data_IF_876106193738
#
_entry.id   IF_876106193738
#
_cell.length_a   1.000
_cell.length_b   1.000
_cell.length_c   1.000
_cell.angle_alpha   90.00
_cell.angle_beta   90.00
_cell.angle_gamma   90.00
#
_symmetry.space_group_name_H-M   'P 1'
#
loop_
_entity.id
_entity.type
_entity.pdbx_description
1 polymer ?
#
# COMPACT_ATOMS: atom_id res chain seq x y z
N UNK A 1 -8.72 14.76 -3.51
CA UNK A 1 -8.85 14.71 -4.26
C UNK A 1 -7.85 13.95 -5.13
N UNK A 2 -7.43 12.22 -4.77
CA UNK A 2 -6.56 11.58 -5.48
C UNK A 2 -6.08 11.80 -6.99
N UNK A 3 -5.10 12.36 -7.56
CA UNK A 3 -5.38 13.37 -9.11
C UNK A 3 -5.39 12.18 -10.19
N UNK A 4 -5.02 10.48 -9.43
CA UNK A 4 -5.22 9.84 -10.23
C UNK A 4 -7.13 9.26 -11.09
N UNK A 5 -7.62 9.88 -10.25
CA UNK A 5 -9.44 9.75 -10.32
C UNK A 5 -9.93 10.76 -11.53
N UNK A 6 -8.82 11.90 -11.65
CA UNK A 6 -9.74 13.02 -12.26
C UNK A 6 -8.95 12.78 -14.07
N UNK A 7 -10.04 12.65 -15.19
CA UNK A 7 -9.82 12.47 -16.53
C UNK A 7 -8.23 13.11 -16.90
N UNK A 8 -7.88 14.77 -16.46
CA UNK A 8 -6.55 14.98 -17.07
C UNK A 8 -5.37 14.53 -16.00
N UNK A 9 -5.50 13.34 -16.16
CA UNK A 9 -4.22 12.92 -15.07
C UNK A 9 -3.07 12.98 -15.49
N UNK A 10 -2.14 14.07 -15.25
CA UNK A 10 -0.79 13.98 -16.06
C UNK A 10 0.23 13.13 -16.12
N UNK A 11 0.92 12.56 -16.80
CA UNK A 11 1.88 11.28 -17.12
C UNK A 11 2.52 11.00 -15.93
N UNK A 12 2.92 11.94 -15.12
CA UNK A 12 4.18 11.31 -13.88
C UNK A 12 2.95 10.71 -12.71
N UNK A 13 1.98 10.96 -12.68
CA UNK A 13 1.23 10.70 -11.53
C UNK A 13 -0.07 9.45 -12.34
N UNK A 14 0.16 9.49 -13.31
CA UNK A 14 -0.71 7.87 -13.65
C UNK A 14 0.53 7.16 -14.37
N UNK A 15 1.47 7.32 -13.80
CA UNK A 15 2.51 6.15 -15.05
C UNK A 15 2.47 5.72 -16.33
N UNK A 16 2.29 7.23 -16.71
CA UNK A 16 1.97 6.96 -18.03
C UNK A 16 3.09 7.00 -19.29
N UNK A 17 4.23 6.91 -18.88
CA UNK A 17 5.49 7.20 -19.39
C UNK A 17 5.97 5.65 -19.64
N UNK A 18 7.46 5.27 -20.59
CA UNK A 18 7.66 4.07 -20.69
C UNK A 18 8.96 4.43 -19.06
N UNK A 19 9.11 2.75 -19.15
CA UNK A 19 9.91 2.41 -18.04
C UNK A 19 10.85 3.70 -17.31
N UNK A 20 12.17 4.06 -18.16
CA UNK A 20 13.04 4.69 -18.23
C UNK A 20 12.80 6.05 -17.29
N UNK A 21 11.61 6.82 -18.86
CA UNK A 21 11.69 7.76 -18.44
C UNK A 21 10.57 8.18 -17.42
N UNK A 22 9.96 6.98 -16.62
CA UNK A 22 9.16 7.04 -15.28
C UNK A 22 9.90 6.80 -14.08
N UNK A 23 11.04 5.65 -14.36
CA UNK A 23 11.94 5.91 -13.70
C UNK A 23 12.82 7.31 -13.31
N UNK A 24 13.10 7.71 -13.88
CA UNK A 24 13.88 9.26 -13.94
C UNK A 24 13.20 10.04 -13.41
N UNK A 25 11.73 10.28 -14.01
CA UNK A 25 10.96 11.18 -13.11
C UNK A 25 11.04 10.81 -11.75
N UNK A 26 10.02 9.82 -11.35
CA UNK A 26 9.38 9.39 -9.93
C UNK A 26 10.86 9.07 -9.02
N UNK A 27 12.08 8.74 -9.34
CA UNK A 27 13.03 8.72 -7.84
C UNK A 27 14.27 10.23 -8.70
N UNK A 28 14.21 10.61 -9.66
CA UNK A 28 14.95 11.99 -9.52
C UNK A 28 14.67 13.39 -9.61
N UNK A 29 13.49 13.29 -9.96
CA UNK A 29 12.68 14.61 -10.59
C UNK A 29 11.03 14.92 -9.24
N UNK A 30 11.20 16.16 -9.11
CA UNK A 30 10.25 16.56 -8.00
C UNK A 30 9.17 17.26 -9.14
N UNK A 31 7.42 16.50 -8.90
CA UNK A 31 6.87 17.33 -9.70
C UNK A 31 6.13 18.55 -8.70
N UNK A 32 5.83 20.19 -9.49
CA UNK A 32 5.91 21.47 -9.13
C UNK A 32 4.68 20.96 -9.44
N UNK A 33 3.18 21.81 -9.09
CA UNK A 33 1.99 22.02 -9.09
C UNK A 33 1.95 23.42 -9.54
N UNK A 34 1.29 24.51 -10.41
CA UNK A 34 1.34 25.42 -10.62
C UNK A 34 0.27 25.27 -9.85
N UNK A 35 -0.84 25.40 -8.69
CA UNK A 35 -1.99 25.31 -8.23
C UNK A 35 -2.00 24.16 -7.35
N UNK A 36 -1.38 24.13 -6.28
CA UNK A 36 -1.21 23.21 -5.28
C UNK A 36 -2.70 22.84 -4.55
N UNK A 37 -3.05 21.80 -4.60
CA UNK A 37 -4.61 21.58 -4.01
C UNK A 37 -3.93 21.48 -2.12
N UNK A 38 -4.63 22.65 -1.52
CA UNK A 38 -4.46 22.66 0.04
C UNK A 38 -4.72 21.29 0.67
N UNK A 39 -3.95 20.23 0.74
CA UNK A 39 -4.44 19.51 2.02
C UNK A 39 -4.25 19.88 3.40
N UNK A 40 -5.63 19.63 3.28
CA UNK A 40 -6.17 19.93 4.91
C UNK A 40 -6.32 18.79 5.82
N UNK A 41 -5.00 18.16 6.79
CA UNK A 41 -5.04 17.38 7.22
C UNK A 41 -5.73 17.29 8.35
N UNK A 42 -7.18 16.12 8.75
CA UNK A 42 -8.13 16.71 9.73
C UNK A 42 -7.56 16.84 11.30
N UNK A 43 -8.00 17.66 11.93
CA UNK A 43 -7.59 18.16 13.24
C UNK A 43 -7.18 16.45 14.04
N UNK A 44 -7.91 16.01 13.89
CA UNK A 44 -7.80 14.13 14.54
C UNK A 44 -5.99 13.70 14.48
N UNK A 45 -5.52 13.78 13.64
CA UNK A 45 -4.76 13.28 12.75
C UNK A 45 -3.61 14.50 13.11
N UNK A 46 -3.55 15.68 12.60
CA UNK A 46 -2.77 16.90 12.63
C UNK A 46 -2.06 17.41 14.70
N UNK A 47 -2.87 16.64 15.25
CA UNK A 47 -2.73 16.92 16.48
C UNK A 47 -2.61 15.60 17.26
N UNK A 48 -2.22 14.37 16.68
CA UNK A 48 -2.28 13.38 17.85
C UNK A 48 -0.67 12.97 17.78
N UNK A 49 -0.80 13.15 19.14
CA UNK A 49 0.82 13.17 19.79
C UNK A 49 1.76 12.25 19.80
N UNK A 50 1.04 11.24 19.30
CA UNK A 50 1.64 9.22 18.53
C UNK A 50 2.37 9.81 17.54
N UNK A 51 1.52 10.81 15.99
CA UNK A 51 1.99 11.16 15.11
C UNK A 51 3.17 12.00 15.12
N UNK A 52 3.02 12.95 16.00
CA UNK A 52 3.80 14.23 15.97
C UNK A 52 4.96 13.97 16.70
N UNK A 53 5.22 12.61 17.87
CA UNK A 53 6.25 11.76 18.25
C UNK A 53 7.08 11.34 17.35
N UNK A 54 6.48 10.48 16.02
CA UNK A 54 6.67 9.72 15.02
C UNK A 54 7.71 10.78 14.24
N UNK A 55 6.87 11.74 13.74
CA UNK A 55 7.36 12.93 12.67
C UNK A 55 8.66 13.54 13.52
N UNK A 56 8.68 13.61 14.35
CA UNK A 56 9.43 14.32 15.49
C UNK A 56 10.86 13.72 15.67
N UNK A 57 10.70 12.37 15.49
CA UNK A 57 12.09 11.66 15.94
C UNK A 57 12.10 10.58 14.60
N UNK A 58 11.94 10.80 13.56
CA UNK A 58 11.96 10.13 12.28
C UNK A 58 13.22 9.30 11.43
N UNK A 59 14.65 10.60 12.04
CA UNK A 59 16.00 10.09 11.94
C UNK A 59 16.08 9.19 12.94
N UNK A 60 15.81 9.77 14.68
CA UNK A 60 16.21 8.86 15.58
C UNK A 60 15.91 7.03 15.32
N UNK A 61 14.68 7.07 14.57
CA UNK A 61 13.87 5.77 14.83
C UNK A 61 14.94 4.99 13.81
N UNK A 62 16.15 5.47 12.69
CA UNK A 62 16.95 4.80 12.35
C UNK A 62 18.50 3.96 13.34
N UNK A 63 17.98 4.69 14.27
CA UNK A 63 19.49 4.26 15.44
C UNK A 63 19.52 2.98 15.57
N UNK A 64 18.12 2.37 16.16
CA UNK A 64 17.98 0.62 16.74
C UNK A 64 18.43 -0.05 15.60
N UNK A 65 18.24 0.16 13.81
CA UNK A 65 18.50 -0.14 12.93
C UNK A 65 20.10 -0.40 12.50
N UNK A 66 21.10 0.80 12.78
CA UNK A 66 21.95 1.19 12.48
C UNK A 66 22.88 0.66 14.05
N UNK A 67 22.51 -0.04 15.11
CA UNK A 67 22.68 -0.66 16.09
C UNK A 67 23.08 -2.21 15.86
N UNK A 68 21.83 -2.57 15.40
CA UNK A 68 21.56 -4.01 15.11
C UNK A 68 22.91 -4.26 13.63
N UNK A 69 22.61 -3.50 12.94
CA UNK A 69 23.86 -3.62 11.75
C UNK A 69 25.55 -3.48 11.99
N UNK A 70 25.77 -2.63 12.82
CA UNK A 70 26.98 -2.08 13.93
C UNK A 70 27.30 -3.81 14.56
N UNK A 71 26.10 -3.87 14.92
CA UNK A 71 26.63 -5.38 15.90
C UNK A 71 26.96 -6.95 15.26
N UNK A 72 26.05 -6.75 14.35
CA UNK A 72 26.70 -8.17 12.99
C UNK A 72 27.51 -7.47 12.37
N UNK A 73 27.70 -6.59 11.71
CA UNK A 73 29.17 -6.66 11.26
C UNK A 73 30.20 -5.28 10.71
N UNK A 74 29.71 -4.22 11.85
CA UNK A 74 30.65 -3.16 12.26
C UNK A 74 30.20 -2.15 11.38
N UNK A 75 31.18 -1.03 10.82
CA UNK A 75 30.42 -0.11 10.58
C UNK A 75 30.43 -0.43 8.67
N UNK A 76 31.09 -1.11 8.36
CA UNK A 76 30.87 -1.76 7.33
C UNK A 76 29.07 -1.93 6.52
N UNK A 77 28.40 -2.33 7.45
CA UNK A 77 27.06 -3.13 7.32
C UNK A 77 26.52 -2.29 7.67
N UNK A 78 26.52 -0.98 8.72
CA UNK A 78 25.94 0.49 8.99
C UNK A 78 25.59 1.07 6.96
N UNK A 79 26.87 0.96 6.77
CA UNK A 79 26.70 2.51 5.69
C UNK A 79 26.06 1.03 4.69
N UNK A 80 26.54 0.02 4.59
CA UNK A 80 25.79 -0.51 3.00
C UNK A 80 24.72 -1.12 3.46
N UNK A 81 24.55 -1.20 4.70
CA UNK A 81 23.25 -1.89 4.58
C UNK A 81 22.22 -0.86 5.06
N UNK A 82 22.48 0.11 5.54
CA UNK A 82 21.25 1.36 5.19
C UNK A 82 21.23 1.89 3.98
N UNK A 83 21.71 2.09 3.08
CA UNK A 83 22.09 2.71 1.59
C UNK A 83 21.20 1.47 1.00
N UNK A 84 21.63 -0.17 1.50
CA UNK A 84 21.31 -1.03 0.29
C UNK A 84 19.11 -0.97 0.62
N UNK A 85 18.89 -0.78 2.13
CA UNK A 85 17.57 -0.69 2.21
C UNK A 85 17.01 0.34 1.99
N UNK A 86 17.58 1.59 1.83
CA UNK A 86 16.64 2.68 1.21
C UNK A 86 16.79 2.53 -0.36
N UNK A 87 17.95 2.15 -0.42
CA UNK A 87 17.60 1.84 -2.44
C UNK A 87 16.69 0.96 -2.51
N UNK A 88 16.50 -0.60 -1.59
CA UNK A 88 15.47 -1.11 -1.95
C UNK A 88 14.27 -0.62 -2.06
N UNK A 89 13.65 -0.06 -0.53
CA UNK A 89 12.58 0.46 -0.39
C UNK A 89 12.36 1.30 -1.03
N UNK A 90 12.82 2.40 -1.70
CA UNK A 90 12.42 3.35 -2.87
C UNK A 90 12.25 3.38 -3.90
N UNK A 91 12.72 1.90 -4.45
CA UNK A 91 13.08 1.50 -5.82
C UNK A 91 11.89 0.01 -5.64
N UNK A 92 11.80 -0.43 -5.32
CA UNK A 92 11.29 -1.45 -4.89
C UNK A 92 9.75 -0.71 -4.99
N UNK A 93 9.27 0.37 -4.19
CA UNK A 93 8.10 0.94 -4.20
C UNK A 93 7.65 1.52 -5.43
N UNK A 94 8.84 2.41 -6.17
CA UNK A 94 8.23 2.96 -7.25
C UNK A 94 8.07 1.65 -8.35
N UNK A 95 9.04 0.96 -8.56
CA UNK A 95 8.32 -0.69 -9.53
C UNK A 95 7.81 -1.47 -9.35
N UNK A 96 7.41 -1.69 -8.07
CA UNK A 96 5.64 -2.06 -7.87
C UNK A 96 4.31 -1.30 -8.26
N UNK A 97 4.59 0.21 -7.78
CA UNK A 97 3.82 1.16 -8.33
C UNK A 97 3.85 1.33 -10.16
N UNK A 98 5.15 1.28 -10.75
CA UNK A 98 5.07 1.50 -12.13
C UNK A 98 3.92 0.05 -12.91
N UNK A 99 4.53 -1.11 -12.29
CA UNK A 99 3.82 -2.29 -12.82
C UNK A 99 2.14 -2.18 -12.21
N UNK A 100 2.01 -1.92 -11.55
CA UNK A 100 0.71 -1.82 -10.41
C UNK A 100 0.01 -0.93 -11.55
N UNK A 101 0.51 0.19 -12.17
CA UNK A 101 -0.36 0.67 -12.94
C UNK A 101 -0.55 0.73 -14.53
N UNK A 102 0.17 -0.32 -15.04
CA UNK A 102 0.57 -0.07 -16.49
C UNK A 102 0.76 -1.76 -16.72
N UNK A 103 0.38 -2.87 -15.56
CA UNK A 103 0.57 -4.30 -16.00
C UNK A 103 -0.10 -5.28 -14.79
N UNK A 104 -0.65 -6.30 -15.19
CA UNK A 104 -0.78 -7.21 -14.37
C UNK A 104 -2.39 -7.62 -14.67
N UNK A 105 -3.43 -8.82 -13.88
CA UNK A 105 -4.63 -8.51 -13.36
C UNK A 105 -5.77 -7.52 -13.17
N UNK A 106 -6.63 -7.36 -13.62
CA UNK A 106 -7.89 -6.28 -12.88
C UNK A 106 -9.15 -7.08 -13.09
N UNK A 107 -9.60 -7.45 -11.56
CA UNK A 107 -10.86 -7.98 -11.23
C UNK A 107 -11.78 -6.60 -11.07
N UNK A 108 -11.25 -5.74 -10.60
CA UNK A 108 -12.35 -4.53 -10.33
C UNK A 108 -12.19 -2.93 -11.42
N UNK A 109 -12.61 -2.74 -11.77
CA UNK A 109 -12.66 -1.26 -12.24
C UNK A 109 -13.84 -0.39 -12.06
N UNK A 110 -12.87 0.57 -11.52
CA UNK A 110 -13.59 1.77 -11.01
C UNK A 110 -14.13 3.45 -12.17
N UNK A 111 -15.26 3.03 -12.66
CA UNK A 111 -15.57 4.04 -13.52
C UNK A 111 -15.09 5.20 -13.74
N UNK A 112 -14.68 6.07 -14.31
CA UNK A 112 -14.23 7.40 -14.14
C UNK A 112 -12.80 7.79 -13.70
N UNK A 113 -12.26 6.91 -12.85
CA UNK A 113 -10.64 7.09 -12.61
C UNK A 113 -10.08 7.03 -14.07
N UNK A 114 -9.38 7.86 -14.16
CA UNK A 114 -8.80 8.18 -15.07
C UNK A 114 -6.98 7.11 -14.92
N UNK A 115 -7.16 6.53 -13.83
CA UNK A 115 -6.14 5.25 -13.99
C UNK A 115 -6.53 3.79 -13.30
N UNK A 116 -6.71 2.85 -13.70
CA UNK A 116 -6.48 1.37 -12.84
C UNK A 116 -5.80 0.83 -12.35
N UNK A 117 -6.05 0.49 -11.11
CA UNK A 117 -4.85 -0.28 -10.09
C UNK A 117 -4.89 -1.75 -11.06
N UNK A 118 -3.48 -2.82 -10.87
CA UNK A 118 -3.58 -4.06 -11.13
C UNK A 118 -2.81 -4.79 -10.54
N UNK A 119 -3.55 -5.98 -10.16
CA UNK A 119 -2.80 -6.91 -9.26
C UNK A 119 -1.47 -7.38 -9.58
N UNK A 120 -0.61 -8.12 -8.82
CA UNK A 120 0.65 -8.75 -9.46
C UNK A 120 0.85 -10.09 -8.76
N UNK A 121 0.56 -10.64 -9.05
CA UNK A 121 0.62 -11.98 -7.90
C UNK A 121 1.71 -12.37 -7.45
N UNK A 122 3.03 -12.18 -8.19
CA UNK A 122 4.14 -12.86 -7.91
C UNK A 122 4.92 -11.76 -6.86
N UNK A 123 4.64 -10.38 -6.35
CA UNK A 123 5.25 -9.65 -5.71
C UNK A 123 4.66 -9.77 -4.41
N UNK A 124 3.64 -10.02 -3.81
CA UNK A 124 2.81 -10.13 -2.58
C UNK A 124 3.52 -10.06 -1.45
N UNK A 125 5.10 -11.14 -1.50
CA UNK A 125 5.54 -11.50 -0.31
C UNK A 125 6.63 -10.45 -0.17
N UNK A 126 7.47 -10.09 -1.43
CA UNK A 126 8.34 -8.38 -1.10
C UNK A 126 7.81 -7.25 -0.94
N UNK A 127 5.86 -7.09 -1.25
CA UNK A 127 5.62 -5.54 -0.86
C UNK A 127 4.72 -5.91 0.08
N UNK A 128 4.41 -6.95 0.91
CA UNK A 128 3.81 -7.09 2.00
C UNK A 128 2.64 -6.73 1.50
N UNK A 129 2.19 -7.39 0.51
CA UNK A 129 0.60 -7.41 -0.24
C UNK A 129 0.26 -6.09 -0.94
N UNK A 130 1.09 -4.70 -0.87
CA UNK A 130 0.98 -3.52 -1.71
C UNK A 130 0.67 -4.22 -3.38
N UNK A 131 0.74 -5.19 -3.61
CA UNK A 131 1.02 -5.66 -5.37
C UNK A 131 -0.77 -5.71 -5.37
N UNK A 132 -1.42 -6.16 -4.16
CA UNK A 132 -2.56 -6.08 -4.99
C UNK A 132 -2.99 -4.82 -5.20
N UNK A 133 -2.92 -4.28 -6.00
CA UNK A 133 -3.00 -2.70 -6.24
C UNK A 133 -4.36 -2.52 -6.78
N UNK A 134 -4.98 -3.47 -7.55
CA UNK A 134 -6.19 -2.87 -8.42
C UNK A 134 -7.49 -3.56 -7.01
N UNK A 135 -7.14 -4.42 -6.05
CA UNK A 135 -8.28 -4.75 -4.80
C UNK A 135 -8.38 -3.37 -4.04
N UNK A 136 -6.88 -3.02 -4.01
CA UNK A 136 -6.61 -1.79 -2.71
C UNK A 136 -7.61 -0.18 -3.72
N UNK A 137 -7.56 -0.07 -4.87
CA UNK A 137 -8.02 1.04 -5.82
C UNK A 137 -9.56 0.42 -5.51
N UNK A 138 -10.03 -0.71 -5.66
CA UNK A 138 -11.56 -0.83 -5.47
C UNK A 138 -12.29 -0.46 -3.48
N UNK A 139 -10.88 -0.94 -3.13
CA UNK A 139 -11.81 -0.80 -1.17
C UNK A 139 -10.50 -0.15 -0.83
N UNK A 140 -10.02 1.07 -0.94
CA UNK A 140 -9.02 2.30 -0.31
C UNK A 140 -8.94 1.87 1.24
N UNK A 141 -10.06 1.58 1.94
CA UNK A 141 -10.56 1.73 2.99
C UNK A 141 -10.14 -0.16 4.11
N UNK A 142 -10.06 -0.74 2.76
CA UNK A 142 -10.11 -1.97 3.35
C UNK A 142 -8.54 -2.16 4.28
N UNK A 143 -8.92 -3.32 5.43
CA UNK A 143 -7.12 -3.56 6.09
C UNK A 143 -6.73 -4.81 5.55
N UNK A 144 -7.22 -5.41 4.52
CA UNK A 144 -6.67 -6.38 3.82
C UNK A 144 -6.65 -5.82 2.36
N UNK A 145 -5.27 -5.94 1.67
CA UNK A 145 -5.31 -5.67 0.18
C UNK A 145 -5.79 -7.22 -0.70
N UNK A 146 -5.15 -8.75 -0.15
CA UNK A 146 -5.15 -9.55 -0.92
C UNK A 146 -6.94 -10.38 -0.70
N UNK A 147 -8.13 -10.38 -1.72
CA UNK A 147 -9.12 -10.42 -1.12
C UNK A 147 -9.34 -12.05 -1.51
N UNK A 148 -8.60 -13.01 -2.22
CA UNK A 148 -8.46 -14.54 -3.06
C UNK A 148 -7.93 -15.08 -1.60
N UNK A 149 -8.30 -16.29 -2.05
CA UNK A 149 -7.46 -17.40 -1.16
C UNK A 149 -6.00 -17.17 -1.45
N UNK A 150 -5.77 -17.32 -2.93
CA UNK A 150 -4.58 -17.85 -3.60
C UNK A 150 -3.64 -16.02 -3.53
N UNK A 151 -4.03 -15.08 -2.78
CA UNK A 151 -3.54 -13.82 -2.93
C UNK A 151 -2.97 -13.72 -1.32
N UNK A 152 -1.58 -13.64 -1.37
CA UNK A 152 -1.02 -13.74 -0.16
C UNK A 152 -0.74 -12.78 0.22
N UNK A 153 -1.19 -11.71 1.59
CA UNK A 153 -1.00 -10.57 2.28
C UNK A 153 -0.33 -10.62 3.53
N UNK A 154 0.97 -10.32 3.98
CA UNK A 154 1.66 -10.60 4.90
C UNK A 154 1.66 -9.39 5.40
N UNK A 155 0.78 -8.23 4.87
CA UNK A 155 0.56 -7.04 5.83
C UNK A 155 -0.56 -7.20 6.89
N UNK A 156 -1.61 -8.18 6.14
CA UNK A 156 -2.92 -8.50 6.80
C UNK A 156 -2.71 -9.56 8.03
N UNK A 157 -1.61 -10.34 7.42
CA UNK A 157 -0.99 -11.54 8.72
C UNK A 157 -0.42 -10.82 9.87
N UNK A 158 0.04 -9.93 9.11
CA UNK A 158 0.74 -8.78 10.33
C UNK A 158 0.03 -7.99 11.27
N UNK A 159 -1.56 -7.57 10.72
CA UNK A 159 -2.29 -7.06 11.14
C UNK A 159 -3.55 -7.58 12.38
N UNK A 160 -3.60 -9.09 11.76
CA UNK A 160 -3.84 -10.59 12.27
C UNK A 160 -2.88 -10.78 13.80
N UNK A 161 -2.30 -11.04 13.48
CA UNK A 161 -1.08 -11.02 14.65
C UNK A 161 -1.08 -9.88 16.10
N UNK A 162 -1.43 -9.05 15.60
CA UNK A 162 -1.40 -7.39 16.47
C UNK A 162 -2.89 -7.82 16.78
N UNK A 163 -4.04 -7.65 16.63
CA UNK A 163 -5.18 -7.92 16.75
C UNK A 163 -5.10 -8.79 17.89
N UNK A 164 -4.41 -10.24 17.18
CA UNK A 164 -4.66 -11.27 18.17
C UNK A 164 -4.09 -10.79 19.55
N UNK A 165 -2.94 -10.06 19.63
CA UNK A 165 -2.17 -9.53 20.64
C UNK A 165 -2.94 -8.36 21.80
N UNK A 166 -3.89 -7.67 21.13
CA UNK A 166 -4.58 -6.85 21.42
C UNK A 166 -4.36 -5.50 21.30
N UNK A 167 -3.01 -5.41 20.36
CA UNK A 167 -2.57 -3.80 19.54
C UNK A 167 -3.49 -3.59 18.83
N UNK A 168 -4.27 -4.19 18.33
CA UNK A 168 -5.37 -3.39 16.61
C UNK A 168 -5.96 -3.90 16.72
N UNK A 169 -7.60 -3.14 16.91
CA UNK A 169 -8.73 -3.41 16.96
C UNK A 169 -9.78 -2.46 15.86
N UNK A 170 -10.44 -2.84 15.49
CA UNK A 170 -11.53 -2.20 14.76
C UNK A 170 -11.07 -1.93 12.85
N UNK A 171 -10.57 -3.32 12.58
CA UNK A 171 -10.12 -3.64 11.10
C UNK A 171 -11.13 -3.59 10.50
N UNK A 172 -11.11 -2.54 8.86
CA UNK A 172 -12.56 -2.53 8.22
C UNK A 172 -11.73 -3.70 7.02
N UNK A 173 -13.38 -4.32 6.13
CA UNK A 173 -12.90 -5.06 5.16
C UNK A 173 -13.85 -4.63 4.14
N UNK A 174 -13.44 -5.17 3.06
CA UNK A 174 -14.50 -4.54 1.50
C UNK A 174 -15.78 -4.62 2.38
N UNK A 175 -16.40 -5.65 3.08
CA UNK A 175 -17.72 -5.33 3.20
C UNK A 175 -18.20 -4.71 4.25
N UNK A 176 -17.30 -3.75 5.17
CA UNK A 176 -17.44 -2.91 6.26
C UNK A 176 -17.69 -1.58 5.40
N UNK A 177 -17.23 -1.43 4.27
CA UNK A 177 -17.14 -0.32 3.63
C UNK A 177 -18.86 0.21 2.64
N UNK A 178 -18.72 1.67 2.64
CA UNK A 178 -20.14 1.68 1.73
C UNK A 178 -19.74 1.45 0.70
N UNK A 179 -20.97 1.06 -0.29
CA UNK A 179 -21.49 0.75 -1.53
C UNK A 179 -20.51 1.79 -2.44
N UNK A 180 -19.90 1.58 -3.26
CA UNK A 180 -19.31 2.38 -4.24
C UNK A 180 -19.91 2.03 -6.09
N UNK A 181 -20.99 3.20 -6.10
CA UNK A 181 -21.78 2.88 -7.45
C UNK A 181 -20.95 2.92 -9.22
N UNK A 182 -19.34 3.69 -8.78
CA UNK A 182 -18.84 3.79 -9.59
C UNK A 182 -18.10 2.22 -9.72
N UNK A 183 -17.89 1.17 -9.07
CA UNK A 183 -17.06 0.04 -9.11
C UNK A 183 -17.76 -1.11 -9.37
N UNK A 184 -17.07 -1.31 -10.96
CA UNK A 184 -17.83 -2.60 -11.32
C UNK A 184 -16.85 -3.95 -11.11
N UNK A 185 -17.26 -5.04 -10.86
CA UNK A 185 -16.78 -6.08 -11.37
C UNK A 185 -16.13 -7.13 -12.43
N UNK A 186 -15.74 -6.97 -13.24
CA UNK A 186 -14.85 -7.61 -14.51
C UNK A 186 -15.26 -9.35 -14.22
N UNK A 187 -15.94 -9.49 -15.10
CA UNK A 187 -16.73 -10.87 -15.10
C UNK A 187 -15.66 -11.85 -15.65
N UNK A 188 -14.86 -11.74 -16.54
CA UNK A 188 -13.98 -12.46 -16.92
C UNK A 188 -12.65 -12.58 -16.25
N UNK A 189 -12.92 -12.21 -15.10
CA UNK A 189 -11.55 -13.07 -13.84
C UNK A 189 -11.89 -14.01 -13.17
N UNK A 190 -11.30 -15.45 -13.80
CA UNK A 190 -12.00 -16.56 -13.41
C UNK A 190 -12.42 -16.88 -11.81
N UNK A 191 -13.30 -17.37 -12.04
CA UNK A 191 -14.38 -17.11 -10.63
C UNK A 191 -13.67 -18.18 -9.35
N UNK A 192 -12.30 -17.81 -9.04
CA UNK A 192 -11.86 -17.84 -7.69
C UNK A 192 -12.35 -17.47 -6.61
N UNK A 193 -13.56 -17.96 -6.17
CA UNK A 193 -14.20 -17.81 -4.61
C UNK A 193 -13.95 -16.69 -4.07
N UNK A 194 -14.78 -15.45 -4.42
CA UNK A 194 -14.99 -14.68 -3.31
C UNK A 194 -15.32 -14.78 -2.27
N UNK A 195 -14.43 -14.52 -1.37
CA UNK A 195 -15.03 -14.91 0.57
C UNK A 195 -16.42 -14.46 0.62
N UNK A 196 -17.37 -14.99 0.39
CA UNK A 196 -18.73 -14.86 1.24
C UNK A 196 -18.70 -15.70 2.12
N UNK A 197 -17.65 -16.38 2.99
CA UNK A 197 -18.03 -17.50 3.81
C UNK A 197 -16.89 -18.00 4.33
N UNK A 198 -15.63 -17.02 4.77
CA UNK A 198 -14.52 -17.95 5.67
C UNK A 198 -14.72 -16.89 6.89
N UNK A 199 -15.95 -17.54 7.79
CA UNK A 199 -15.84 -17.33 9.03
C UNK A 199 -15.07 -17.77 9.61
N UNK A 200 -13.65 -18.31 9.50
CA UNK A 200 -12.71 -19.24 10.17
C UNK A 200 -11.33 -18.84 10.08
N UNK A 201 -11.31 -18.01 11.13
CA UNK A 201 -9.28 -17.72 11.42
C UNK A 201 -9.73 -16.60 12.51
N UNK A 202 -10.66 -16.01 12.94
CA UNK A 202 -10.51 -15.12 14.03
C UNK A 202 -11.88 -15.32 14.76
N UNK A 203 -12.06 -16.74 15.34
CA UNK A 203 -13.21 -16.95 15.88
C UNK A 203 -12.32 -17.42 17.07
N UNK A 204 -11.79 -16.52 18.02
CA UNK A 204 -11.15 -16.88 19.59
C UNK A 204 -12.63 -16.21 20.24
N UNK A 205 -13.25 -17.14 20.79
CA UNK A 205 -14.56 -17.11 21.78
C UNK A 205 -13.88 -15.57 22.66
N UNK A 206 -14.76 -14.77 22.53
CA UNK A 206 -15.40 -14.14 24.17
C UNK A 206 -15.78 -15.27 25.03
N UNK A 207 -15.43 -15.74 26.01
CA UNK A 207 -15.81 -15.82 27.21
C UNK A 207 -15.14 -15.00 28.89
N UNK A 208 -16.49 -14.75 29.22
CA UNK A 208 -16.04 -13.80 30.71
C UNK A 208 -15.66 -12.63 30.31
#
# INVERSE_FOLDING_TARGET
>A
MLWQRLPDCHDYLRHGRSFWVDAWWQLNCELRLQNEPHIHIEPRIAQDRCYQFLERTWMLQQLPVALLLYWWGGWAYVFFGTCARVTAGVFGHWLIGYFAHNHGAMEYEVHGAAVQGHNIRLASLLTMGECWHNNHHAFPGSARLGLKVDEWDPGWWVLCAMRAAGLAWNLRLPEDLPARPELRVLLDAPASRCMRCLRYLCHLRSSV
#
